data_IF_951457771229
#
_entry.id   IF_951457771229
#
_cell.length_a   1.000
_cell.length_b   1.000
_cell.length_c   1.000
_cell.angle_alpha   90.00
_cell.angle_beta   90.00
_cell.angle_gamma   90.00
#
_symmetry.space_group_name_H-M   'P 1'
#
loop_
_entity.id
_entity.type
_entity.pdbx_description
1 polymer ?
#
# COMPACT_ATOMS: atom_id res chain seq x y z
N UNK A 1 24.16 11.07 4.84
CA UNK A 1 22.88 10.53 4.82
C UNK A 1 22.20 11.20 5.57
N UNK A 2 20.90 10.98 4.76
CA UNK A 2 19.72 11.54 6.33
C UNK A 2 19.22 9.97 7.06
N UNK A 3 19.49 9.93 8.20
CA UNK A 3 19.25 9.00 9.42
C UNK A 3 17.51 9.15 8.73
N UNK A 4 16.39 10.13 9.11
CA UNK A 4 15.36 9.57 8.76
C UNK A 4 14.50 8.80 7.42
N UNK A 5 15.76 8.63 6.59
CA UNK A 5 15.27 7.95 5.05
C UNK A 5 15.17 5.87 5.45
N UNK A 6 15.72 5.44 6.54
CA UNK A 6 16.14 4.46 6.46
C UNK A 6 15.42 3.69 7.57
N UNK A 7 14.81 2.44 7.45
CA UNK A 7 14.16 1.98 8.42
C UNK A 7 15.09 0.21 8.75
N UNK A 8 16.10 0.77 9.81
CA UNK A 8 17.21 -0.34 10.29
C UNK A 8 17.89 -0.20 8.73
N UNK A 9 18.29 -1.74 8.07
CA UNK A 9 19.23 -1.51 6.80
C UNK A 9 18.31 -1.73 5.74
N UNK A 10 16.98 -0.95 5.75
CA UNK A 10 16.21 -0.57 4.81
C UNK A 10 16.38 0.96 4.38
N UNK A 11 15.59 1.09 3.50
CA UNK A 11 15.52 2.26 2.67
C UNK A 11 16.11 3.26 2.21
N UNK A 12 15.92 4.57 2.19
CA UNK A 12 16.85 5.53 1.30
C UNK A 12 16.01 6.37 0.05
N UNK A 13 16.71 7.24 -0.48
CA UNK A 13 16.47 7.45 -1.54
C UNK A 13 17.27 7.44 -3.00
N UNK A 14 16.88 6.48 -3.35
CA UNK A 14 17.62 5.93 -4.75
C UNK A 14 16.50 6.10 -5.84
N UNK A 15 16.39 7.64 -6.50
CA UNK A 15 16.21 8.52 -7.43
C UNK A 15 17.26 9.33 -8.11
N UNK A 16 16.69 9.73 -9.00
CA UNK A 16 17.90 10.52 -9.87
C UNK A 16 17.98 11.87 -9.24
N UNK A 17 19.18 13.00 -9.40
CA UNK A 17 19.70 13.67 -8.74
C UNK A 17 18.75 14.82 -8.53
N UNK A 18 17.90 15.05 -10.02
CA UNK A 18 16.96 16.15 -10.69
C UNK A 18 15.72 16.04 -9.26
N UNK A 19 15.49 15.06 -9.07
CA UNK A 19 14.33 14.61 -7.99
C UNK A 19 14.33 14.56 -6.50
N UNK A 20 15.71 15.13 -5.69
CA UNK A 20 16.22 15.09 -4.18
C UNK A 20 15.48 16.23 -3.69
N UNK A 21 15.78 17.15 -4.40
CA UNK A 21 14.90 18.49 -3.95
C UNK A 21 13.24 18.47 -3.77
N UNK A 22 12.89 17.93 -4.92
CA UNK A 22 10.84 17.28 -5.03
C UNK A 22 10.66 16.66 -3.70
N UNK A 23 12.01 15.60 -3.49
CA UNK A 23 11.51 14.89 -2.02
C UNK A 23 12.06 15.39 -1.41
N UNK A 24 13.01 16.57 -0.72
CA UNK A 24 12.49 17.36 0.23
C UNK A 24 11.85 18.27 0.62
N UNK A 25 11.33 18.70 -0.47
CA UNK A 25 9.89 19.87 -0.28
C UNK A 25 8.87 18.61 -0.10
N UNK A 26 8.72 17.76 -0.33
CA UNK A 26 7.77 16.25 -0.37
C UNK A 26 7.72 16.39 0.89
N UNK A 27 8.62 15.96 1.48
CA UNK A 27 9.32 15.37 3.09
C UNK A 27 8.81 16.41 4.06
N UNK A 28 9.02 17.65 3.60
CA UNK A 28 8.49 19.10 4.68
C UNK A 28 7.30 18.95 4.47
N UNK A 29 6.82 19.49 3.28
CA UNK A 29 5.14 19.64 3.46
C UNK A 29 4.41 18.35 4.00
N UNK A 30 4.96 16.95 4.05
CA UNK A 30 4.36 16.04 4.57
C UNK A 30 4.17 16.07 6.21
N UNK A 31 5.29 16.37 6.77
CA UNK A 31 5.46 16.59 8.01
C UNK A 31 5.10 17.67 8.85
N UNK A 32 4.80 18.84 7.74
CA UNK A 32 3.94 20.17 8.14
C UNK A 32 2.31 19.39 8.16
N UNK A 33 1.60 18.84 7.22
CA UNK A 33 0.64 18.59 6.94
C UNK A 33 0.32 17.32 8.24
N UNK A 34 0.73 16.45 8.53
CA UNK A 34 0.69 15.73 9.26
C UNK A 34 0.25 16.67 10.92
N UNK A 35 1.00 17.26 11.06
CA UNK A 35 0.69 18.21 12.30
C UNK A 35 -0.06 19.39 12.41
N UNK A 36 -0.82 19.70 11.15
CA UNK A 36 -1.65 20.69 11.09
C UNK A 36 -3.19 20.62 11.10
N UNK A 37 -3.83 20.46 12.48
CA UNK A 37 -5.19 20.19 12.65
C UNK A 37 -6.13 20.45 11.41
N UNK A 38 -6.35 21.73 10.57
CA UNK A 38 -6.81 21.79 9.65
C UNK A 38 -6.85 20.46 8.41
N UNK A 39 -5.63 20.31 8.20
CA UNK A 39 -5.41 18.94 6.86
C UNK A 39 -5.63 17.91 7.51
N UNK A 40 -5.41 17.71 8.88
CA UNK A 40 -5.87 16.38 9.32
C UNK A 40 -7.74 16.11 9.42
N UNK A 41 -8.64 17.12 9.79
CA UNK A 41 -9.95 17.49 10.03
C UNK A 41 -10.84 17.27 8.11
N UNK A 42 -9.80 18.02 7.21
CA UNK A 42 -10.09 17.91 6.28
C UNK A 42 -9.88 16.32 5.39
N UNK A 43 -8.63 15.61 5.67
CA UNK A 43 -8.55 14.57 5.34
C UNK A 43 -9.39 14.11 5.88
N UNK A 44 -9.89 13.71 7.58
CA UNK A 44 -10.86 13.26 8.11
C UNK A 44 -12.21 13.26 7.70
N UNK A 45 -12.63 14.23 7.26
CA UNK A 45 -13.62 14.70 6.69
C UNK A 45 -14.31 14.40 5.14
N UNK A 46 -13.17 13.72 4.45
CA UNK A 46 -13.48 12.98 3.16
C UNK A 46 -13.31 11.26 3.71
N UNK A 47 -12.49 11.07 4.52
CA UNK A 47 -12.96 9.61 5.46
C UNK A 47 -13.71 9.02 5.38
N UNK A 48 -14.58 10.04 6.00
CA UNK A 48 -15.75 9.89 6.35
C UNK A 48 -16.96 10.09 5.11
N UNK A 49 -17.12 10.88 4.72
CA UNK A 49 -18.11 11.62 4.10
C UNK A 49 -18.06 11.01 2.28
N UNK A 50 -16.61 10.54 2.00
CA UNK A 50 -16.60 10.25 0.34
C UNK A 50 -16.25 8.61 0.56
N UNK A 51 -15.61 8.08 1.13
CA UNK A 51 -14.42 7.19 0.95
C UNK A 51 -15.54 6.06 2.12
N UNK A 52 -16.20 6.72 2.72
CA UNK A 52 -17.11 5.84 3.63
C UNK A 52 -16.84 5.02 5.02
N UNK A 53 -15.65 5.53 5.58
CA UNK A 53 -15.22 4.77 6.74
C UNK A 53 -16.00 5.63 8.06
N UNK A 54 -16.15 4.65 8.98
CA UNK A 54 -15.17 3.24 9.48
C UNK A 54 -15.63 2.23 8.70
N UNK A 55 -14.84 1.51 8.14
CA UNK A 55 -15.42 0.17 7.42
C UNK A 55 -15.62 -0.62 8.43
N UNK A 56 -16.21 -1.33 8.19
CA UNK A 56 -16.99 -2.87 9.26
C UNK A 56 -15.61 -3.54 9.76
N UNK A 57 -15.43 -4.32 10.82
CA UNK A 57 -15.04 -5.15 11.30
C UNK A 57 -16.16 -6.43 11.31
N UNK A 58 -16.35 -7.05 10.35
CA UNK A 58 -17.43 -8.32 10.37
C UNK A 58 -17.14 -9.36 10.61
N UNK A 59 -18.00 -9.94 12.09
CA UNK A 59 -17.57 -11.50 12.20
C UNK A 59 -17.73 -12.18 11.33
N UNK A 60 -16.97 -13.35 10.91
CA UNK A 60 -17.69 -14.09 9.46
C UNK A 60 -18.07 -15.56 10.46
N UNK A 61 -19.01 -15.42 10.51
CA UNK A 61 -19.70 -16.92 11.28
C UNK A 61 -19.22 -18.81 11.14
N UNK A 62 -19.62 -18.36 9.85
CA UNK A 62 -19.61 -19.92 9.26
C UNK A 62 -17.92 -19.93 9.04
N UNK A 63 -16.91 -19.13 8.85
CA UNK A 63 -15.52 -19.69 8.92
C UNK A 63 -15.19 -19.58 9.98
N UNK A 64 -15.57 -18.82 11.13
CA UNK A 64 -15.12 -19.21 12.73
C UNK A 64 -15.83 -20.48 13.09
N UNK A 65 -17.13 -21.28 12.48
CA UNK A 65 -17.26 -22.16 12.90
C UNK A 65 -16.61 -23.61 12.32
N UNK A 66 -16.24 -23.64 11.14
CA UNK A 66 -15.58 -24.18 10.17
C UNK A 66 -13.99 -24.67 10.36
N UNK A 67 -13.23 -23.33 10.89
CA UNK A 67 -12.04 -23.07 11.50
C UNK A 67 -11.50 -23.46 13.34
N UNK A 68 -13.18 -23.45 13.92
CA UNK A 68 -13.26 -23.63 15.57
C UNK A 68 -12.06 -22.08 16.15
N UNK A 69 -12.52 -21.06 15.34
CA UNK A 69 -11.54 -20.15 15.97
C UNK A 69 -12.48 -18.59 16.00
N UNK A 70 -12.71 -17.68 16.41
CA UNK A 70 -13.29 -16.67 16.18
C UNK A 70 -12.37 -15.61 14.60
N UNK A 71 -13.12 -15.38 13.86
CA UNK A 71 -12.72 -14.81 12.48
C UNK A 71 -13.25 -13.96 12.16
N UNK A 72 -12.64 -12.46 11.90
CA UNK A 72 -13.37 -11.24 12.15
C UNK A 72 -12.23 -10.89 10.23
N UNK A 73 -13.33 -9.88 9.57
CA UNK A 73 -12.80 -9.56 8.16
C UNK A 73 -12.80 -7.63 8.22
N UNK A 74 -11.79 -7.22 8.32
CA UNK A 74 -11.84 -5.75 8.06
C UNK A 74 -11.92 -5.54 6.63
N UNK A 75 -13.34 -5.00 6.43
CA UNK A 75 -13.80 -4.92 5.24
C UNK A 75 -13.55 -3.72 4.51
N UNK A 76 -11.88 -3.63 3.82
CA UNK A 76 -11.63 -2.55 2.88
C UNK A 76 -11.94 -2.33 1.52
N UNK A 77 -13.19 -3.51 1.10
CA UNK A 77 -13.62 -3.64 0.10
C UNK A 77 -15.04 -2.66 0.26
N UNK A 78 -15.34 -2.27 1.23
CA UNK A 78 -16.59 -1.76 1.34
C UNK A 78 -16.18 -0.11 1.24
N UNK A 79 -15.04 0.08 1.15
CA UNK A 79 -14.64 1.18 0.77
C UNK A 79 -15.23 2.35 -0.41
N UNK A 80 -15.32 3.39 -1.13
CA UNK A 80 -15.55 4.24 -2.37
C UNK A 80 -14.16 3.59 -2.88
N UNK A 81 -14.55 3.04 -4.39
CA UNK A 81 -13.82 2.25 -5.70
C UNK A 81 -13.47 0.83 -5.37
N UNK A 82 -14.20 0.57 -3.93
CA UNK A 82 -13.66 -1.12 -3.92
C UNK A 82 -12.47 -1.65 -3.14
N UNK A 83 -11.62 -1.03 -2.50
CA UNK A 83 -10.34 -1.32 -1.90
C UNK A 83 -9.59 -0.22 -0.98
N UNK A 84 -8.80 -0.37 -0.19
CA UNK A 84 -7.69 0.22 0.75
C UNK A 84 -7.04 1.30 0.09
N UNK A 85 -7.13 1.75 -1.65
CA UNK A 85 -6.16 2.66 -1.73
C UNK A 85 -6.39 3.69 -1.82
N UNK A 86 -7.70 3.66 -2.09
CA UNK A 86 -8.70 5.15 -1.78
C UNK A 86 -7.86 6.38 -0.74
N UNK A 87 -8.13 5.73 0.19
CA UNK A 87 -7.26 6.01 1.89
C UNK A 87 -6.22 6.87 1.55
N UNK A 88 -4.94 6.24 0.90
CA UNK A 88 -3.93 6.32 0.44
C UNK A 88 -4.12 8.07 -0.13
N UNK A 89 -4.88 7.64 -1.48
CA UNK A 89 -5.20 8.46 -2.26
C UNK A 89 -5.61 10.04 -2.10
N UNK A 90 -6.55 9.74 -0.94
CA UNK A 90 -7.23 10.97 -0.69
C UNK A 90 -6.03 11.94 0.18
N UNK A 91 -5.32 11.29 1.22
CA UNK A 91 -4.23 11.87 1.83
C UNK A 91 -3.35 12.71 0.94
N UNK A 92 -2.44 12.17 -0.05
CA UNK A 92 -1.47 12.75 -0.86
C UNK A 92 -1.99 13.44 -1.97
N UNK A 93 -3.83 13.57 -2.33
CA UNK A 93 -3.96 14.51 -2.83
C UNK A 93 -4.20 15.53 -2.28
N UNK A 94 -5.06 15.87 -1.12
CA UNK A 94 -4.89 17.00 -0.28
C UNK A 94 -3.15 17.64 -0.31
N UNK A 95 -1.92 16.93 0.05
CA UNK A 95 -0.55 16.80 -0.05
C UNK A 95 -0.81 17.84 -0.76
N UNK A 96 -0.31 17.24 -2.59
CA UNK A 96 -0.78 17.70 -3.58
C UNK A 96 -1.03 19.48 -4.02
N UNK A 97 -2.79 19.37 -3.47
CA UNK A 97 -3.21 20.64 -3.42
C UNK A 97 -2.65 21.73 -2.71
N UNK A 98 -1.74 21.35 -1.46
CA UNK A 98 -1.82 21.97 -0.71
C UNK A 98 0.05 22.47 -1.17
N UNK A 99 0.60 21.91 -1.72
CA UNK A 99 1.91 22.01 -2.12
C UNK A 99 1.38 22.36 -3.39
N UNK A 100 0.32 23.32 -3.59
CA UNK A 100 0.09 24.25 -5.31
C UNK A 100 0.18 23.20 -6.38
N UNK A 101 0.31 22.08 -6.73
CA UNK A 101 0.34 21.01 -7.79
C UNK A 101 -1.03 20.81 -8.57
N UNK A 102 -0.74 20.96 -9.89
CA UNK A 102 -2.44 20.98 -10.97
C UNK A 102 -2.28 19.82 -11.45
N UNK A 103 -1.64 19.06 -11.51
CA UNK A 103 -1.50 17.69 -11.82
C UNK A 103 -1.26 16.40 -10.98
N UNK A 104 -1.51 15.34 -11.57
CA UNK A 104 -1.46 13.98 -10.60
C UNK A 104 -0.82 13.08 -11.68
N UNK A 105 0.04 11.89 -11.30
CA UNK A 105 0.20 10.70 -12.00
C UNK A 105 0.82 9.95 -10.81
N UNK A 106 0.61 8.58 -11.43
CA UNK A 106 0.17 7.16 -10.86
C UNK A 106 0.78 6.06 -11.72
N UNK A 107 1.31 4.79 -11.51
CA UNK A 107 1.48 3.64 -12.13
C UNK A 107 0.26 3.22 -11.24
N UNK A 108 -0.14 1.82 -12.21
CA UNK A 108 -1.24 1.16 -11.19
C UNK A 108 -0.75 -0.57 -12.21
N UNK A 109 -1.11 -1.81 -11.39
CA UNK A 109 -1.15 -2.78 -12.38
C UNK A 109 -2.44 -3.58 -12.64
N UNK A 110 -2.79 -4.09 -11.31
CA UNK A 110 -4.42 -4.42 -11.09
C UNK A 110 -5.12 -3.56 -11.06
N UNK A 111 -4.89 -1.91 -11.69
CA UNK A 111 -5.87 -0.91 -12.01
C UNK A 111 -6.30 -0.52 -10.51
N UNK A 112 -6.66 -0.43 -9.56
CA UNK A 112 -7.45 -0.67 -8.24
C UNK A 112 -6.66 0.66 -7.82
N UNK A 113 -5.08 0.64 -8.11
CA UNK A 113 -4.42 2.64 -7.63
C UNK A 113 -4.70 3.05 -8.59
N UNK A 114 -4.87 3.04 -9.96
CA UNK A 114 -5.08 3.88 -10.89
C UNK A 114 -6.38 4.24 -10.66
N UNK A 115 -7.79 4.06 -10.34
CA UNK A 115 -8.96 3.84 -10.93
C UNK A 115 -9.22 4.50 -8.96
N UNK A 116 -8.62 4.52 -8.11
CA UNK A 116 -8.75 5.22 -6.87
C UNK A 116 -8.10 7.24 -6.96
N UNK A 117 -6.47 6.88 -7.89
CA UNK A 117 -5.67 8.32 -7.89
C UNK A 117 -7.29 9.34 -9.00
N UNK A 118 -7.62 8.36 -10.50
CA UNK A 118 -8.61 9.18 -10.85
C UNK A 118 -9.76 9.40 -10.34
N UNK A 119 -10.06 8.76 -9.13
CA UNK A 119 -11.30 9.01 -8.52
C UNK A 119 -11.15 10.40 -7.49
N UNK A 120 -9.63 10.19 -6.59
CA UNK A 120 -9.52 11.25 -5.90
C UNK A 120 -9.22 12.89 -6.80
N UNK A 121 -8.54 12.52 -7.92
CA UNK A 121 -8.31 13.71 -9.10
C UNK A 121 -9.55 14.23 -9.74
N UNK A 122 -10.64 13.45 -10.14
CA UNK A 122 -11.62 14.43 -10.05
C UNK A 122 -12.49 15.18 -9.54
N UNK A 123 -12.69 14.29 -8.03
CA UNK A 123 -13.13 15.06 -6.79
C UNK A 123 -12.34 16.15 -6.54
N UNK A 124 -11.12 16.58 -7.06
CA UNK A 124 -10.35 17.70 -6.27
C UNK A 124 -10.49 18.40 -7.89
N UNK A 125 -10.45 18.03 -9.30
CA UNK A 125 -10.47 19.10 -10.25
C UNK A 125 -8.81 19.23 -11.03
N UNK A 126 -8.43 17.54 -10.36
CA UNK A 126 -6.65 17.76 -11.14
C UNK A 126 -6.79 17.03 -12.46
N UNK A 127 -5.42 17.45 -13.05
CA UNK A 127 -5.26 16.49 -14.19
C UNK A 127 -4.80 15.21 -13.71
N UNK A 128 -4.97 13.90 -14.43
CA UNK A 128 -4.82 12.49 -13.81
C UNK A 128 -4.37 11.82 -15.29
N UNK A 129 -3.24 11.36 -14.93
CA UNK A 129 -2.41 10.51 -16.28
C UNK A 129 -1.83 8.98 -15.46
N UNK A 130 -2.65 8.22 -16.02
CA UNK A 130 -1.96 7.01 -15.40
C UNK A 130 -1.48 5.59 -15.63
N UNK A 131 -0.53 5.50 -15.27
CA UNK A 131 0.47 4.71 -16.68
C UNK A 131 0.23 3.55 -16.36
N UNK A 132 -0.08 2.72 -17.09
CA UNK A 132 -0.30 0.82 -17.12
C UNK A 132 0.18 -0.07 -18.25
N UNK A 133 0.76 -1.00 -17.64
CA UNK A 133 1.65 -1.75 -18.57
C UNK A 133 0.79 -2.73 -20.11
N UNK A 134 0.74 -2.22 -21.31
CA UNK A 134 -0.14 -2.58 -22.05
C UNK A 134 -0.70 -4.11 -21.69
N UNK A 135 -0.13 -5.23 -21.53
CA UNK A 135 -0.58 -6.30 -20.26
C UNK A 135 -1.30 -6.47 -19.44
N UNK A 136 -1.31 -5.53 -18.38
CA UNK A 136 -2.58 -5.04 -17.79
C UNK A 136 -3.78 -4.48 -17.96
N UNK A 137 -3.26 -3.86 -19.13
CA UNK A 137 -4.54 -2.55 -19.62
C UNK A 137 -5.46 -3.83 -20.20
N UNK A 138 -4.90 -5.11 -21.23
CA UNK A 138 -5.77 -5.60 -21.65
C UNK A 138 -6.38 -6.84 -20.54
N UNK A 139 -5.57 -6.96 -19.55
CA UNK A 139 -6.28 -7.93 -18.20
C UNK A 139 -7.46 -7.23 -17.40
N UNK A 140 -7.25 -5.67 -16.99
CA UNK A 140 -7.97 -5.00 -16.23
C UNK A 140 -8.94 -3.71 -17.20
N UNK A 141 -9.34 -3.75 -18.29
CA UNK A 141 -9.94 -3.29 -19.15
C UNK A 141 -10.98 -2.47 -18.60
N UNK A 142 -11.86 -3.30 -17.61
CA UNK A 142 -13.15 -2.53 -16.91
C UNK A 142 -12.48 -1.42 -15.76
N UNK A 143 -11.33 -1.37 -15.13
CA UNK A 143 -10.82 -0.34 -14.45
C UNK A 143 -10.05 1.02 -15.08
N UNK A 144 -9.28 0.34 -16.49
CA UNK A 144 -9.48 0.98 -17.48
C UNK A 144 -10.42 2.09 -18.35
N UNK A 145 -11.47 1.60 -18.44
CA UNK A 145 -12.92 2.06 -19.01
C UNK A 145 -13.13 3.06 -17.43
N UNK A 146 -12.96 2.41 -16.32
CA UNK A 146 -13.37 3.66 -14.97
C UNK A 146 -12.77 4.90 -14.83
N UNK A 147 -10.93 4.43 -15.09
CA UNK A 147 -10.54 5.61 -15.00
C UNK A 147 -10.52 6.65 -16.44
N UNK A 148 -11.02 6.27 -17.61
CA UNK A 148 -11.23 6.82 -18.49
C UNK A 148 -12.53 7.99 -18.00
N UNK A 149 -13.43 7.43 -17.76
CA UNK A 149 -15.17 7.60 -17.41
C UNK A 149 -14.76 9.12 -16.14
N UNK A 150 -13.90 8.47 -15.15
CA UNK A 150 -13.78 9.81 -14.63
C UNK A 150 -12.33 11.17 -15.02
N UNK A 151 -12.37 10.70 -16.44
CA UNK A 151 -11.47 11.94 -17.14
C UNK A 151 -9.92 11.72 -16.65
N UNK A 152 -9.68 10.85 -16.63
CA UNK A 152 -7.98 10.02 -16.24
C UNK A 152 -7.57 9.78 -18.01
N UNK A 153 -6.53 10.17 -17.96
CA UNK A 153 -5.33 9.71 -19.51
C UNK A 153 -5.16 8.42 -18.80
N UNK A 154 -5.24 6.89 -19.32
CA UNK A 154 -4.64 5.87 -19.51
C UNK A 154 -3.39 5.40 -20.27
N UNK A 155 -1.97 5.63 -19.96
CA UNK A 155 -0.82 5.79 -21.04
C UNK A 155 -0.45 4.07 -20.68
N UNK A 156 -0.03 3.64 -21.93
CA UNK A 156 -0.04 2.29 -22.22
C UNK A 156 1.15 2.17 -22.51
N UNK A 157 2.36 1.96 -21.54
CA UNK A 157 3.45 1.71 -21.46
C UNK A 157 3.93 -0.63 -22.04
N UNK A 158 4.60 0.03 -23.21
CA UNK A 158 4.81 -0.98 -24.43
C UNK A 158 6.43 -1.63 -23.81
N UNK A 159 7.15 -0.99 -22.68
CA UNK A 159 8.82 -1.02 -22.92
C UNK A 159 8.59 -2.63 -21.81
N UNK A 160 9.68 -3.06 -21.70
CA UNK A 160 10.47 -4.32 -21.00
C UNK A 160 9.06 -5.30 -21.36
N UNK A 161 8.54 -5.83 -19.84
CA UNK A 161 7.80 -6.86 -19.74
C UNK A 161 6.14 -6.47 -19.66
N UNK A 162 5.90 -5.30 -20.18
CA UNK A 162 4.63 -4.09 -20.23
C UNK A 162 4.14 -4.60 -19.36
N UNK A 163 4.22 -4.33 -18.18
CA UNK A 163 3.86 -5.01 -16.73
C UNK A 163 3.73 -3.24 -15.90
N UNK A 164 3.32 -3.63 -14.41
CA UNK A 164 3.94 -2.01 -13.48
C UNK A 164 5.18 -2.01 -13.01
N UNK A 165 6.29 -3.16 -13.63
CA UNK A 165 7.66 -2.37 -13.51
C UNK A 165 7.93 -1.42 -14.51
N UNK A 166 7.36 -1.45 -15.37
CA UNK A 166 7.89 -0.49 -16.62
C UNK A 166 6.98 0.67 -16.08
N UNK A 167 5.31 0.24 -16.09
CA UNK A 167 5.23 1.32 -15.85
C UNK A 167 5.35 2.88 -15.01
N UNK A 168 5.70 1.57 -13.65
CA UNK A 168 6.58 2.71 -12.79
C UNK A 168 7.35 3.13 -13.29
N UNK A 169 8.39 2.32 -13.85
CA UNK A 169 9.37 3.17 -14.69
C UNK A 169 9.21 4.57 -15.71
N UNK A 170 8.03 4.39 -16.50
CA UNK A 170 7.80 5.53 -17.44
C UNK A 170 6.95 6.90 -15.99
N UNK A 171 6.39 6.37 -15.04
CA UNK A 171 5.59 7.35 -14.64
C UNK A 171 6.74 8.20 -13.38
N UNK A 172 7.95 7.38 -12.76
CA UNK A 172 9.12 8.33 -12.26
C UNK A 172 9.96 9.23 -13.44
N UNK A 173 9.85 8.90 -14.71
CA UNK A 173 10.68 9.39 -16.01
C UNK A 173 10.05 10.91 -15.86
N UNK A 174 8.46 10.59 -16.53
CA UNK A 174 7.51 11.83 -16.69
C UNK A 174 7.49 12.45 -15.47
N UNK A 175 7.51 11.93 -14.00
CA UNK A 175 7.87 13.29 -12.97
C UNK A 175 9.31 13.71 -12.32
N UNK A 176 10.30 13.29 -13.43
CA UNK A 176 11.45 13.75 -13.32
C UNK A 176 11.74 15.36 -14.18
N UNK A 177 10.59 15.52 -15.45
CA UNK A 177 10.51 16.29 -16.22
C UNK A 177 9.33 17.24 -15.44
N UNK A 178 8.46 16.72 -15.31
CA UNK A 178 7.27 17.54 -14.77
C UNK A 178 6.96 17.91 -13.06
N UNK A 179 7.88 17.65 -12.32
CA UNK A 179 7.68 17.53 -10.63
C UNK A 179 7.51 19.03 -10.32
N UNK A 180 7.38 20.15 -11.44
CA UNK A 180 7.09 21.41 -10.77
C UNK A 180 5.96 21.80 -10.51
N UNK A 181 4.99 21.04 -11.37
CA UNK A 181 3.73 21.48 -11.35
C UNK A 181 2.81 19.76 -11.37
N UNK A 182 3.67 18.74 -11.24
CA UNK A 182 2.82 17.73 -11.12
C UNK A 182 3.52 16.63 -9.93
N UNK A 183 2.65 15.68 -8.91
CA UNK A 183 2.60 15.23 -8.21
C UNK A 183 2.36 14.34 -8.68
N UNK A 184 3.34 13.00 -7.97
CA UNK A 184 3.38 11.43 -8.13
C UNK A 184 2.64 10.55 -7.33
N UNK A 185 1.29 9.84 -7.33
CA UNK A 185 0.68 9.12 -6.03
C UNK A 185 1.20 8.12 -6.35
N UNK A 186 2.11 7.39 -5.22
CA UNK A 186 2.16 5.89 -5.46
C UNK A 186 1.38 5.24 -4.10
N UNK A 187 0.85 4.10 -4.64
CA UNK A 187 0.13 3.66 -4.02
C UNK A 187 0.40 1.72 -3.66
N UNK A 188 1.65 1.90 -3.05
CA UNK A 188 2.55 1.07 -2.30
C UNK A 188 3.15 1.90 -1.04
N UNK A 189 3.41 0.76 -0.21
CA UNK A 189 4.70 1.05 0.33
C UNK A 189 6.06 1.17 0.07
N UNK A 190 6.56 1.46 -0.92
CA UNK A 190 7.60 1.49 -1.79
C UNK A 190 7.80 2.89 -2.49
N UNK A 191 9.10 2.85 -3.13
CA UNK A 191 9.56 3.96 -3.23
C UNK A 191 10.88 4.89 -2.69
N UNK A 192 10.66 5.47 -3.18
CA UNK A 192 11.79 6.30 -2.60
C UNK A 192 11.37 7.27 -1.08
N UNK A 193 12.03 7.39 0.22
CA UNK A 193 11.97 8.40 1.09
C UNK A 193 11.34 9.60 0.80
N UNK A 194 9.81 10.24 0.98
CA UNK A 194 9.25 9.94 2.18
C UNK A 194 8.48 9.27 1.61
N UNK A 195 8.45 8.34 0.72
CA UNK A 195 6.65 7.92 -0.01
C UNK A 195 6.18 6.59 1.07
N UNK A 196 7.16 5.71 1.41
CA UNK A 196 7.02 4.63 2.16
C UNK A 196 6.29 4.85 3.98
N UNK A 197 6.37 6.24 4.05
CA UNK A 197 6.57 6.94 5.83
C UNK A 197 4.92 7.41 5.54
N UNK A 198 4.93 8.32 3.97
CA UNK A 198 3.56 8.54 3.98
C UNK A 198 2.24 7.46 3.61
N UNK A 199 2.48 6.14 3.14
CA UNK A 199 1.98 5.84 2.61
C UNK A 199 1.08 4.96 4.10
N UNK A 200 2.01 4.12 4.46
CA UNK A 200 1.68 4.11 6.51
C UNK A 200 0.91 4.99 6.89
N UNK A 201 1.46 6.32 7.05
CA UNK A 201 0.20 6.86 8.34
C UNK A 201 -0.84 6.96 7.38
N UNK A 202 -1.09 7.02 5.85
CA UNK A 202 -2.18 7.34 5.66
C UNK A 202 -3.12 6.22 5.21
N UNK A 203 -2.47 5.31 5.45
CA UNK A 203 -3.09 3.52 5.43
C UNK A 203 -3.63 3.35 7.05
N UNK A 204 -2.83 3.58 7.55
CA UNK A 204 -2.49 3.16 9.34
C UNK A 204 -4.13 3.36 9.88
N UNK A 205 -5.08 4.27 9.12
CA UNK A 205 -6.25 4.23 9.46
C UNK A 205 -7.18 2.42 9.40
N UNK A 206 -6.38 1.93 8.47
CA UNK A 206 -7.38 0.16 8.78
C UNK A 206 -7.14 -0.42 10.19
N UNK A 207 -5.61 -0.03 10.64
CA UNK A 207 -5.02 -0.72 11.95
C UNK A 207 -5.89 0.16 13.16
N UNK A 208 -6.03 1.23 12.88
CA UNK A 208 -6.65 1.80 14.10
C UNK A 208 -7.92 1.66 14.26
N UNK A 209 -8.76 1.87 13.45
CA UNK A 209 -10.26 1.24 13.27
C UNK A 209 -10.33 -0.29 13.61
N UNK A 210 -9.40 -0.96 13.56
CA UNK A 210 -9.53 -2.47 13.46
C UNK A 210 -9.38 -2.95 14.82
N UNK A 211 -8.63 -2.12 15.56
CA UNK A 211 -8.00 -2.09 16.77
C UNK A 211 -9.13 -1.68 17.84
N UNK A 212 -9.50 -0.34 17.70
CA UNK A 212 -11.14 0.10 18.15
C UNK A 212 -12.06 -1.08 18.54
N UNK A 213 -12.27 -1.17 17.14
CA UNK A 213 -13.22 -2.58 16.97
C UNK A 213 -13.53 -3.72 17.21
N UNK A 214 -12.14 -4.29 17.44
CA UNK A 214 -12.18 -5.79 18.22
C UNK A 214 -11.73 -5.25 19.32
N UNK A 215 -11.56 -4.03 19.95
CA UNK A 215 -11.64 -4.20 21.78
C UNK A 215 -13.16 -4.17 22.02
N UNK A 216 -14.07 -3.18 21.07
CA UNK A 216 -15.41 -3.28 21.71
C UNK A 216 -16.05 -4.47 21.23
N UNK A 217 -15.50 -5.48 20.39
CA UNK A 217 -16.36 -6.41 19.65
C UNK A 217 -15.82 -7.73 21.12
N UNK A 218 -14.75 -7.98 21.51
CA UNK A 218 -13.85 -8.98 22.04
C UNK A 218 -13.37 -8.54 23.62
N UNK A 219 -13.28 -7.72 24.10
CA UNK A 219 -13.02 -6.89 24.89
C UNK A 219 -11.40 -7.07 25.22
N UNK A 220 -10.64 -7.56 23.87
CA UNK A 220 -9.53 -7.93 24.59
C UNK A 220 -9.05 -7.30 22.33
N UNK A 221 -7.75 -7.33 22.83
CA UNK A 221 -6.98 -7.22 21.29
C UNK A 221 -6.82 -9.08 20.68
N UNK A 222 -6.71 -9.02 18.99
CA UNK A 222 -6.77 -10.57 19.21
C UNK A 222 -5.90 -11.34 18.95
N UNK A 223 -5.50 -12.59 18.83
CA UNK A 223 -4.37 -13.63 19.10
C UNK A 223 -3.35 -13.37 17.72
N UNK A 224 -4.37 -13.09 16.71
CA UNK A 224 -3.52 -12.84 15.10
C UNK A 224 -4.20 -11.93 14.33
N UNK A 225 -3.14 -11.17 13.92
CA UNK A 225 -3.92 -9.90 12.42
C UNK A 225 -2.82 -10.47 11.43
N UNK A 226 -3.70 -10.70 10.56
CA UNK A 226 -3.66 -10.94 8.96
C UNK A 226 -3.82 -10.68 8.07
N UNK A 227 -2.82 -10.19 7.28
CA UNK A 227 -3.23 -9.23 5.95
C UNK A 227 -2.01 -9.67 4.82
N UNK A 228 -2.76 -9.49 3.21
CA UNK A 228 -2.57 -9.70 2.08
C UNK A 228 -1.14 -8.82 1.99
N UNK A 229 -0.09 -9.35 1.46
CA UNK A 229 1.20 -8.23 1.26
C UNK A 229 1.44 -8.21 -0.60
N UNK A 230 1.24 -7.54 -0.78
CA UNK A 230 1.78 -7.06 -2.48
C UNK A 230 2.55 -6.00 -2.36
N UNK A 231 2.39 -5.03 -2.91
CA UNK A 231 3.63 -3.88 -2.44
C UNK A 231 3.24 -3.30 -1.02
N UNK A 232 2.87 -3.77 -0.07
CA UNK A 232 2.65 -3.53 1.43
C UNK A 232 1.69 -2.50 1.73
N UNK A 233 1.13 -1.58 1.03
CA UNK A 233 -0.10 -0.55 1.60
C UNK A 233 -1.15 -1.21 2.27
N UNK A 234 -1.38 -2.56 2.04
CA UNK A 234 -2.64 -3.07 3.01
C UNK A 234 -1.94 -3.57 4.42
N UNK A 235 -0.77 -4.68 4.15
CA UNK A 235 -0.25 -5.36 5.37
C UNK A 235 0.13 -3.96 6.15
N UNK A 236 0.61 -2.98 5.76
CA UNK A 236 1.46 -2.03 6.64
C UNK A 236 0.17 -0.94 7.81
N UNK A 237 -0.72 -0.43 6.82
CA UNK A 237 -2.01 -0.06 7.04
C UNK A 237 -2.73 -0.92 8.24
N UNK A 238 -2.68 -1.97 7.51
CA UNK A 238 -3.43 -3.09 9.00
C UNK A 238 -2.46 -3.25 10.49
N UNK A 239 -1.32 -3.54 9.76
CA UNK A 239 -0.20 -3.91 11.07
C UNK A 239 0.35 -2.59 11.95
N UNK A 240 0.34 -1.31 11.67
CA UNK A 240 0.53 -0.14 12.29
C UNK A 240 0.39 -0.17 13.32
N UNK A 241 -0.60 -0.32 13.73
CA UNK A 241 -1.33 -0.05 15.33
C UNK A 241 -1.00 -1.10 16.28
N UNK A 242 -0.63 -2.26 15.65
CA UNK A 242 -0.38 -3.76 16.39
C UNK A 242 1.07 -4.12 16.59
N UNK A 243 2.04 -3.62 15.90
CA UNK A 243 3.32 -3.59 15.48
C UNK A 243 4.05 -3.73 17.70
N UNK A 244 3.46 -2.60 17.95
CA UNK A 244 4.37 -2.59 19.24
C UNK A 244 3.45 -3.87 20.65
N UNK A 245 2.13 -4.37 20.24
CA UNK A 245 1.66 -5.18 20.65
C UNK A 245 2.07 -6.50 20.96
N UNK A 246 2.80 -6.89 21.83
CA UNK A 246 3.86 -7.78 21.98
C UNK A 246 2.85 -9.19 22.61
N UNK A 247 1.67 -9.29 22.28
CA UNK A 247 0.48 -10.67 22.46
C UNK A 247 0.08 -10.72 21.35
N UNK A 248 0.43 -9.95 19.67
CA UNK A 248 -0.26 -9.99 18.94
C UNK A 248 0.58 -10.81 18.00
N UNK A 249 0.34 -12.01 16.79
CA UNK A 249 0.98 -12.05 16.09
C UNK A 249 0.37 -11.54 14.94
N UNK A 250 1.80 -11.08 13.92
CA UNK A 250 1.41 -10.69 12.71
C UNK A 250 1.64 -11.47 11.80
N UNK A 251 0.88 -11.73 10.72
CA UNK A 251 0.75 -12.56 9.54
C UNK A 251 0.73 -12.08 8.61
N UNK A 252 2.13 -11.63 7.24
CA UNK A 252 1.75 -10.99 6.35
C UNK A 252 1.61 -12.29 5.31
N UNK A 253 0.73 -12.55 4.16
CA UNK A 253 0.64 -13.56 3.24
C UNK A 253 0.77 -13.28 1.64
N UNK A 254 1.45 -13.83 1.36
CA UNK A 254 2.30 -13.20 -0.34
C UNK A 254 1.56 -14.45 -1.11
N UNK A 255 1.27 -13.78 -2.77
CA UNK A 255 0.95 -14.86 -3.53
C UNK A 255 2.42 -15.80 -3.90
N UNK A 256 2.35 -17.15 -3.90
CA UNK A 256 3.31 -17.89 -4.26
C UNK A 256 3.63 -18.31 -5.02
N UNK A 257 2.71 -18.26 -5.78
CA UNK A 257 2.38 -18.74 -7.44
C UNK A 257 2.75 -20.40 -7.57
N UNK A 258 3.31 -20.98 -7.88
CA UNK A 258 3.99 -22.08 -8.47
C UNK A 258 4.92 -22.47 -7.39
N UNK A 259 5.72 -21.47 -6.60
CA UNK A 259 6.49 -21.87 -5.56
C UNK A 259 7.95 -20.74 -5.69
N UNK A 260 8.59 -20.22 -4.77
CA UNK A 260 9.67 -18.73 -4.77
C UNK A 260 10.97 -19.32 -5.58
N UNK A 261 11.20 -20.71 -5.25
CA UNK A 261 11.84 -21.87 -5.66
C UNK A 261 11.79 -22.18 -7.42
N UNK A 262 10.96 -21.55 -7.70
CA UNK A 262 10.55 -22.00 -9.30
C UNK A 262 10.91 -20.40 -9.89
N UNK A 263 11.01 -18.61 -9.68
CA UNK A 263 10.82 -17.98 -10.04
C UNK A 263 9.34 -17.62 -10.70
N UNK A 264 8.58 -18.27 -10.36
CA UNK A 264 7.22 -18.32 -11.10
C UNK A 264 6.02 -17.75 -10.09
N UNK A 265 6.40 -17.02 -8.77
CA UNK A 265 6.09 -16.09 -8.06
C UNK A 265 5.57 -14.62 -8.12
N UNK A 266 4.58 -13.82 -7.31
CA UNK A 266 4.64 -12.54 -6.67
C UNK A 266 4.75 -12.13 -5.61
N UNK A 267 5.88 -13.24 -5.07
CA UNK A 267 6.30 -11.97 -4.04
C UNK A 267 7.27 -11.14 -3.95
N UNK A 268 6.70 -9.98 -3.15
CA UNK A 268 7.53 -9.10 -3.23
C UNK A 268 8.82 -8.93 -2.82
N UNK A 269 9.39 -10.04 -1.81
CA UNK A 269 10.88 -9.73 -1.57
C UNK A 269 11.30 -9.99 -2.96
N UNK A 270 11.22 -11.55 -4.08
CA UNK A 270 12.06 -11.28 -5.07
C UNK A 270 11.89 -10.43 -6.34
N UNK A 271 10.21 -9.72 -6.07
CA UNK A 271 10.07 -8.73 -7.37
C UNK A 271 10.82 -7.77 -7.30
N UNK A 272 10.86 -7.27 -5.66
CA UNK A 272 11.81 -5.59 -5.93
C UNK A 272 13.49 -6.53 -5.92
N UNK A 273 13.71 -7.00 -5.57
CA UNK A 273 15.10 -7.60 -5.77
C UNK A 273 15.67 -8.08 -7.20
N UNK A 274 14.53 -8.30 -8.22
CA UNK A 274 15.01 -8.60 -9.81
C UNK A 274 14.50 -6.96 -10.18
N UNK A 275 13.85 -6.45 -9.91
CA UNK A 275 13.42 -5.11 -10.78
C UNK A 275 14.43 -4.01 -10.03
N UNK A 276 15.24 -3.59 -9.34
CA UNK A 276 16.39 -2.71 -9.08
C UNK A 276 17.75 -3.00 -9.62
N UNK A 277 17.98 -3.72 -10.01
CA UNK A 277 19.21 -4.19 -10.07
C UNK A 277 19.73 -3.70 -8.63
N UNK A 278 19.32 -3.14 -7.97
CA UNK A 278 19.76 -3.09 -6.28
C UNK A 278 19.82 -4.34 -5.55
N UNK A 279 21.19 -4.42 -5.19
CA UNK A 279 21.01 -5.56 -3.94
C UNK A 279 20.86 -5.20 -3.15
N UNK A 280 19.87 -5.93 -1.96
CA UNK A 280 19.33 -5.64 -0.74
C UNK A 280 18.93 -4.87 0.41
N UNK A 281 18.32 -3.84 -0.73
CA UNK A 281 17.10 -2.69 -0.20
C UNK A 281 16.26 -2.51 -0.54
N UNK A 282 14.66 -2.96 -0.07
CA UNK A 282 13.67 -1.77 -0.10
C UNK A 282 13.26 -1.70 0.99
N UNK A 283 12.75 -0.55 1.07
CA UNK A 283 11.98 -0.14 2.46
C UNK A 283 10.60 -0.58 2.68
N UNK A 284 10.20 -1.66 1.65
CA UNK A 284 9.08 -2.19 2.29
C UNK A 284 9.07 -3.85 2.98
N UNK A 285 10.32 -4.03 2.98
CA UNK A 285 11.15 -5.22 3.56
C UNK A 285 11.57 -4.78 5.17
N UNK A 286 11.59 -3.92 5.41
CA UNK A 286 11.98 -3.47 6.83
C UNK A 286 10.60 -4.35 8.06
N UNK A 287 10.36 -5.09 7.50
CA UNK A 287 9.49 -5.95 8.35
C UNK A 287 10.33 -7.20 8.25
N UNK A 288 11.35 -7.43 9.48
CA UNK A 288 12.06 -8.67 9.65
C UNK A 288 11.62 -9.91 9.59
N UNK A 289 11.61 -10.37 8.70
CA UNK A 289 11.03 -11.73 8.35
C UNK A 289 11.84 -13.00 8.46
N UNK A 290 12.00 -12.82 10.09
CA UNK A 290 12.51 -14.25 11.16
C UNK A 290 11.98 -15.56 10.69
N UNK A 291 13.15 -16.23 10.11
CA UNK A 291 13.02 -18.14 9.84
C UNK A 291 11.97 -18.27 11.53
N UNK A 292 10.99 -18.03 11.82
CA UNK A 292 11.14 -19.24 12.92
C UNK A 292 10.63 -20.88 12.26
N UNK A 293 11.73 -21.26 12.90
CA UNK A 293 11.53 -22.76 11.95
C UNK A 293 10.09 -23.34 13.15
N UNK A 294 9.41 -23.91 12.04
CA UNK A 294 8.08 -24.52 12.50
C UNK A 294 8.69 -26.25 12.83
N UNK A 295 9.26 -26.51 14.26
CA UNK A 295 9.32 -28.01 14.36
C UNK A 295 8.21 -28.18 15.44
N UNK A 296 7.29 -29.02 15.10
CA UNK A 296 6.74 -29.59 15.80
C UNK A 296 4.87 -29.74 16.08
N UNK A 297 4.44 -30.68 15.22
CA UNK A 297 3.24 -31.58 15.77
C UNK A 297 2.22 -31.24 14.45
N UNK A 298 1.77 -31.85 13.89
CA UNK A 298 0.73 -32.28 12.94
C UNK A 298 -0.78 -32.06 13.84
N UNK A 299 -1.83 -31.38 13.56
CA UNK A 299 -3.06 -31.02 13.37
C UNK A 299 -3.72 -30.62 12.40
N UNK A 300 -4.21 -30.96 11.66
CA UNK A 300 -5.00 -30.44 10.21
C UNK A 300 -5.22 -29.07 9.99
N UNK A 301 -4.56 -28.28 9.34
CA UNK A 301 -5.01 -27.59 8.44
C UNK A 301 -4.38 -27.73 7.14
N UNK A 302 -5.13 -28.14 6.02
CA UNK A 302 -4.62 -27.96 4.68
C UNK A 302 -4.47 -26.44 4.48
N UNK A 303 -3.28 -26.25 4.33
CA UNK A 303 -2.84 -24.75 3.34
C UNK A 303 -3.26 -25.24 2.02
N UNK A 304 -3.75 -23.61 1.68
CA UNK A 304 -4.23 -23.37 0.37
C UNK A 304 -2.91 -23.71 -0.47
N UNK A 305 -3.13 -24.65 -1.47
CA UNK A 305 -1.53 -24.58 -2.43
C UNK A 305 -1.64 -23.24 -3.26
N UNK A 306 -0.09 -22.76 -2.89
CA UNK A 306 -0.07 -21.64 -3.67
C UNK A 306 0.59 -20.29 -2.51
N UNK A 307 -0.28 -20.24 -1.68
CA UNK A 307 -0.18 -19.09 -0.44
C UNK A 307 1.00 -19.56 0.61
N UNK A 308 1.71 -18.67 0.99
CA UNK A 308 2.66 -18.50 1.79
C UNK A 308 2.32 -17.73 2.83
N UNK A 309 2.07 -17.89 4.21
CA UNK A 309 2.25 -17.30 5.31
C UNK A 309 3.63 -17.00 6.15
N UNK A 310 3.56 -15.72 6.18
CA UNK A 310 5.15 -15.58 7.58
C UNK A 310 4.56 -14.60 8.31
N UNK A 311 5.51 -15.15 9.33
CA UNK A 311 5.23 -14.35 11.10
C UNK A 311 6.15 -12.99 10.63
N UNK A 312 5.33 -11.89 11.02
CA UNK A 312 6.40 -10.78 11.22
C UNK A 312 6.62 -10.54 12.98
N UNK A 313 7.39 -10.82 13.13
CA UNK A 313 7.78 -10.69 14.72
C UNK A 313 8.14 -9.48 15.24
N UNK A 314 7.81 -9.06 16.15
CA UNK A 314 7.58 -7.58 17.02
C UNK A 314 9.44 -7.83 17.63
N UNK A 315 10.07 -6.29 17.70
CA UNK A 315 10.92 -6.40 18.12
C UNK A 315 11.72 -7.56 18.94
N UNK A 316 12.86 -7.81 18.77
CA UNK A 316 13.68 -7.99 19.88
C UNK A 316 14.56 -7.17 20.74
N UNK A 317 14.11 -7.10 21.99
CA UNK A 317 14.26 -6.19 23.13
C UNK A 317 16.05 -6.54 23.55
#
# INVERSE_FOLDING_TARGET
MNRKAYYGAFGGQYVAESLMNTLEELDAAFEEAIRDPEFLEQYHYYLKQYVGRETPLYYAERLSEKYGMKIYLKREDLNHTGAHKINNVIGQILLAKRMGKKKVIAETGAGQHGVATATGAALFDMDCTVYMGAEDIKRQSLNVMRMEMLGAKVVSVTSGSNTLKDATNEAIRTWAKTAEDTFYIIGSAVGPYPYPKMVKEFQSVIGREAKKQILAAEGKLPDVVMACVGGGSNSIGMFADFIEEKGVKLIGVEAAGKGIETGEHASARHAFLSAAGCGRQCPACAFHLSRAGLSGRRSGARVFKGVRTRTICGNPG
#
